data_IF_154463844248
#
_entry.id   IF_154463844248
#
_cell.length_a   1.000
_cell.length_b   1.000
_cell.length_c   1.000
_cell.angle_alpha   90.00
_cell.angle_beta   90.00
_cell.angle_gamma   90.00
#
_symmetry.space_group_name_H-M   'P 1'
#
loop_
_entity.id
_entity.type
_entity.pdbx_description
1 polymer ?
#
# COMPACT_ATOMS: atom_id res chain seq x y z
N UNK A 1 6.25 -10.24 -9.67
CA UNK A 1 7.46 -10.22 -8.69
C UNK A 1 6.65 -9.80 -7.36
N UNK A 2 7.32 -11.00 -5.90
CA UNK A 2 6.90 -10.05 -4.85
C UNK A 2 8.15 -9.32 -4.00
N UNK A 3 7.76 -8.31 -3.33
CA UNK A 3 8.48 -7.49 -2.70
C UNK A 3 9.43 -8.51 -1.28
N UNK A 4 10.79 -8.19 -1.65
CA UNK A 4 11.06 -9.37 -0.36
C UNK A 4 10.93 -8.86 0.87
N UNK A 5 11.46 -9.92 1.94
CA UNK A 5 10.45 -9.50 3.32
C UNK A 5 11.14 -8.59 3.67
N UNK A 6 12.87 -8.41 3.64
CA UNK A 6 13.06 -6.96 3.78
C UNK A 6 12.43 -5.54 3.92
N UNK A 7 11.97 -5.57 2.04
CA UNK A 7 11.60 -4.70 2.18
C UNK A 7 10.23 -4.57 3.21
N UNK A 8 9.61 -5.66 2.67
CA UNK A 8 8.12 -5.62 3.81
C UNK A 8 8.49 -4.92 5.17
N UNK A 9 9.46 -5.33 5.66
CA UNK A 9 9.14 -5.38 6.97
C UNK A 9 9.73 -3.88 7.35
N UNK A 10 10.58 -3.40 6.58
CA UNK A 10 11.15 -1.65 6.72
C UNK A 10 9.71 -1.02 6.13
N UNK A 11 8.51 -1.39 5.25
CA UNK A 11 7.06 -0.55 4.68
C UNK A 11 6.40 -0.61 6.11
N UNK A 12 6.02 -1.58 6.63
CA UNK A 12 5.35 -1.92 8.32
C UNK A 12 6.26 -1.36 9.22
N UNK A 13 7.82 -1.07 9.45
CA UNK A 13 7.85 -0.68 10.76
C UNK A 13 7.93 1.13 10.38
N UNK A 14 8.18 1.40 8.98
CA UNK A 14 7.98 3.19 8.57
C UNK A 14 6.40 3.21 9.02
N UNK A 15 5.40 2.36 8.33
CA UNK A 15 3.86 3.08 8.62
C UNK A 15 3.51 2.47 9.94
N UNK A 16 3.94 1.95 10.86
CA UNK A 16 4.06 2.04 12.16
C UNK A 16 4.19 3.27 12.95
N UNK A 17 5.17 4.07 12.26
CA UNK A 17 5.61 5.30 13.06
C UNK A 17 4.28 6.17 12.35
N UNK A 18 3.60 6.29 11.24
CA UNK A 18 3.20 7.15 10.70
C UNK A 18 1.50 7.57 11.91
N UNK A 19 1.17 9.05 11.59
CA UNK A 19 0.11 8.82 12.13
C UNK A 19 -2.09 8.19 11.53
N UNK A 20 -1.45 8.30 10.06
CA UNK A 20 -2.42 8.32 9.13
C UNK A 20 -2.69 6.35 9.44
N UNK A 21 -3.88 6.35 9.06
CA UNK A 21 -4.22 4.81 8.98
C UNK A 21 -4.24 4.48 7.35
N UNK A 22 -2.92 3.21 7.25
CA UNK A 22 -2.53 2.48 5.92
C UNK A 22 -3.93 1.45 5.78
N UNK A 23 -4.01 1.20 4.40
CA UNK A 23 -4.39 0.48 3.91
C UNK A 23 -3.78 -0.20 2.53
N UNK A 24 -3.22 -1.20 3.07
CA UNK A 24 -2.42 -2.16 1.98
C UNK A 24 -3.03 -3.41 1.32
N UNK A 25 -2.68 -3.36 -0.05
CA UNK A 25 -2.88 -4.62 -0.60
C UNK A 25 -2.21 -5.72 -0.15
N UNK A 26 -2.23 -6.51 0.29
CA UNK A 26 -1.44 -8.06 0.41
C UNK A 26 -2.29 -9.34 0.16
N UNK A 27 -1.98 -10.22 -0.89
CA UNK A 27 -2.46 -11.51 -1.08
C UNK A 27 -2.55 -12.83 -0.09
N UNK A 28 -1.49 -13.05 0.30
CA UNK A 28 -1.13 -13.83 0.94
C UNK A 28 -0.83 -13.32 2.86
N UNK A 29 -1.73 -12.86 3.58
CA UNK A 29 -1.19 -12.96 5.08
C UNK A 29 -0.24 -14.39 5.85
N UNK A 30 -0.58 -15.51 5.20
CA UNK A 30 0.27 -16.50 5.61
C UNK A 30 1.87 -16.40 5.69
N UNK A 31 2.05 -15.41 4.26
CA UNK A 31 3.03 -14.94 4.50
C UNK A 31 3.95 -14.39 5.49
N UNK A 32 3.26 -13.76 6.47
CA UNK A 32 3.51 -13.12 7.73
C UNK A 32 4.61 -13.83 8.50
N UNK A 33 5.51 -14.20 8.70
CA UNK A 33 6.03 -14.97 9.51
C UNK A 33 5.43 -14.77 11.37
N UNK A 34 5.45 -16.02 12.34
CA UNK A 34 4.85 -15.77 13.34
C UNK A 34 5.06 -14.55 14.44
N UNK A 35 6.18 -13.83 13.92
CA UNK A 35 7.08 -12.54 14.70
C UNK A 35 6.76 -11.72 13.76
N UNK A 36 5.80 -11.48 13.09
CA UNK A 36 5.42 -10.53 12.08
C UNK A 36 4.39 -9.73 12.65
N UNK A 37 4.43 -8.61 13.37
CA UNK A 37 3.39 -7.67 14.10
C UNK A 37 2.58 -7.24 12.87
N UNK A 38 1.55 -7.01 12.24
CA UNK A 38 0.89 -5.69 11.53
C UNK A 38 0.87 -5.01 12.55
N UNK A 39 1.11 -3.70 12.22
CA UNK A 39 1.00 -2.30 12.93
C UNK A 39 -0.60 -2.38 12.81
N UNK A 40 -1.48 -1.77 14.25
CA UNK A 40 -2.83 -1.62 14.55
C UNK A 40 -3.24 -0.87 13.06
N UNK A 41 -2.55 0.36 12.63
CA UNK A 41 -2.87 1.60 11.79
C UNK A 41 -2.99 0.65 10.37
N UNK A 42 -2.56 -0.24 10.35
CA UNK A 42 -2.27 -0.83 9.16
C UNK A 42 -3.22 -2.21 8.63
N UNK A 43 -3.96 -1.89 7.63
CA UNK A 43 -5.18 -2.77 7.14
C UNK A 43 -4.65 -3.42 5.98
N UNK A 44 -4.50 -4.93 5.94
CA UNK A 44 -4.31 -6.05 5.14
C UNK A 44 -5.66 -5.88 4.07
N UNK A 45 -5.36 -5.99 2.93
CA UNK A 45 -6.52 -6.37 2.50
C UNK A 45 -6.24 -7.49 1.01
N UNK A 46 -6.48 -8.77 0.63
CA UNK A 46 -6.28 -9.39 -0.21
C UNK A 46 -6.78 -8.79 -1.55
N UNK A 47 -7.70 -7.96 -1.85
CA UNK A 47 -8.10 -7.58 -3.01
C UNK A 47 -9.11 -6.07 -2.77
N UNK A 48 -9.03 -5.34 -3.27
CA UNK A 48 -10.33 -4.07 -3.27
C UNK A 48 -10.14 -3.44 -4.87
N UNK A 49 -11.13 -3.05 -4.62
CA UNK A 49 -11.11 -2.04 -6.05
C UNK A 49 -10.27 -0.45 -6.48
N UNK A 50 -9.43 -0.62 -6.74
CA UNK A 50 -8.95 0.48 -6.80
C UNK A 50 -9.16 1.88 -7.15
N UNK A 51 -9.86 1.99 -8.03
CA UNK A 51 -10.69 3.10 -8.14
C UNK A 51 -11.69 3.64 -7.69
N UNK A 52 -12.34 2.88 -6.62
CA UNK A 52 -13.39 3.16 -5.82
C UNK A 52 -12.67 3.63 -4.40
N UNK A 53 -11.59 3.52 -4.22
CA UNK A 53 -10.59 3.37 -3.22
C UNK A 53 -10.33 4.93 -2.91
N UNK A 54 -9.86 5.21 -4.22
CA UNK A 54 -9.27 6.68 -4.67
C UNK A 54 -10.43 7.67 -4.80
N UNK A 55 -11.41 7.47 -5.09
CA UNK A 55 -12.40 8.25 -5.26
C UNK A 55 -13.06 9.12 -3.42
N UNK A 56 -12.56 7.86 -2.39
CA UNK A 56 -13.03 8.54 -1.06
C UNK A 56 -12.17 9.73 -0.43
N UNK A 57 -12.97 10.50 -0.45
CA UNK A 57 -12.45 11.57 0.07
C UNK A 57 -11.21 11.60 1.81
N UNK A 58 -11.65 10.42 2.28
CA UNK A 58 -10.08 10.26 3.04
C UNK A 58 -9.09 9.27 2.52
N UNK A 59 -9.25 9.30 1.40
CA UNK A 59 -7.62 9.12 0.61
C UNK A 59 -7.22 10.21 0.73
N UNK A 60 -5.10 10.43 1.54
CA UNK A 60 -4.48 11.15 1.29
C UNK A 60 -3.93 11.33 0.95
N UNK A 61 -2.79 9.90 0.16
CA UNK A 61 -1.92 9.57 -0.50
C UNK A 61 -2.39 7.95 -0.87
N UNK A 62 -1.45 7.98 -2.38
CA UNK A 62 -1.32 6.91 -2.98
C UNK A 62 0.02 6.23 -3.26
N UNK A 63 0.38 5.39 -2.78
CA UNK A 63 1.60 4.68 -2.93
C UNK A 63 1.53 3.29 -3.72
N UNK A 64 1.94 3.42 -5.22
CA UNK A 64 1.79 2.58 -6.65
C UNK A 64 3.36 2.13 -6.84
N UNK A 65 3.63 1.15 -7.53
CA UNK A 65 4.55 0.70 -8.56
C UNK A 65 4.54 1.33 -9.74
N UNK A 66 4.14 2.63 -9.97
CA UNK A 66 4.63 3.66 -11.06
C UNK A 66 4.20 3.01 -12.11
N UNK A 67 3.17 1.99 -12.06
CA UNK A 67 2.72 1.61 -13.33
C UNK A 67 1.45 2.53 -14.27
N UNK A 68 1.85 2.51 -15.58
CA UNK A 68 0.60 3.66 -16.12
C UNK A 68 -1.01 3.93 -15.31
N UNK A 69 -1.37 2.54 -15.09
CA UNK A 69 -2.95 2.77 -15.09
C UNK A 69 -3.04 3.42 -13.68
N UNK A 70 -2.05 2.74 -12.35
CA UNK A 70 -2.01 3.47 -11.23
C UNK A 70 -1.77 4.75 -11.64
N UNK A 71 -1.12 5.35 -12.00
CA UNK A 71 -0.85 6.76 -12.29
C UNK A 71 -1.86 7.90 -12.87
N UNK A 72 -2.58 7.37 -13.58
CA UNK A 72 -3.38 7.83 -14.42
C UNK A 72 -4.75 7.42 -13.58
N UNK A 73 -4.99 7.21 -12.63
CA UNK A 73 -6.03 6.47 -11.98
C UNK A 73 -5.92 7.51 -10.52
N UNK A 74 -4.87 7.64 -9.95
CA UNK A 74 -4.25 8.50 -9.03
C UNK A 74 -5.05 9.86 -9.45
N UNK A 75 -3.77 10.34 -10.63
CA UNK A 75 -4.69 11.70 -11.24
C UNK A 75 -5.91 11.89 -11.11
N UNK A 76 -6.67 10.58 -12.18
CA UNK A 76 -8.40 11.52 -12.38
C UNK A 76 -8.98 11.81 -10.69
N UNK A 77 -8.78 11.30 -10.12
CA UNK A 77 -9.32 11.63 -8.93
C UNK A 77 -8.67 12.50 -7.61
N UNK A 78 -7.39 13.31 -8.34
CA UNK A 78 -6.39 14.22 -7.64
C UNK A 78 -6.24 13.84 -6.62
N UNK A 79 -5.55 12.43 -6.50
CA UNK A 79 -4.36 12.00 -5.03
C UNK A 79 -3.22 12.25 -5.55
N UNK A 80 -2.34 12.53 -4.74
CA UNK A 80 -1.14 12.37 -5.26
C UNK A 80 -0.78 10.93 -4.55
N UNK A 81 0.37 11.04 -5.42
CA UNK A 81 1.12 9.28 -5.77
C UNK A 81 2.70 9.58 -4.96
N UNK A 82 3.81 8.56 -4.72
CA UNK A 82 4.35 7.68 -4.28
C UNK A 82 4.77 6.59 -5.11
N UNK A 83 5.33 6.40 -6.37
CA UNK A 83 5.92 5.67 -7.04
C UNK A 83 7.20 5.28 -5.99
N UNK A 84 6.88 3.81 -6.36
CA UNK A 84 8.00 2.62 -5.90
C UNK A 84 8.49 1.69 -7.28
N UNK A 85 8.81 2.17 -7.81
CA UNK A 85 9.22 0.84 -8.63
C UNK A 85 9.90 0.02 -8.07
N UNK A 86 9.17 -1.11 -7.94
CA UNK A 86 9.57 -2.34 -6.97
C UNK A 86 10.09 -3.59 -8.41
N UNK A 87 9.59 -3.47 -9.42
CA UNK A 87 9.37 -4.40 -10.23
C UNK A 87 10.32 -3.55 -12.17
N UNK A 88 11.13 -2.75 -11.66
CA UNK A 88 11.84 -2.32 -12.98
C UNK A 88 13.03 -2.96 -13.04
#
# INVERSE_FOLDING_TARGET
EEISDGIRRFLLSTFAKLTHRVVMKWENESKFGRDEIIPHKVKLLHWLLQQDLLGQPKIKLFINHGGLNSKQEAIYHGVPFIALPIFA
#
